data_IF_389086768508
#
_entry.id   IF_389086768508
#
_cell.length_a   1.000
_cell.length_b   1.000
_cell.length_c   1.000
_cell.angle_alpha   90.00
_cell.angle_beta   90.00
_cell.angle_gamma   90.00
#
_symmetry.space_group_name_H-M   'P 1'
#
loop_
_entity.id
_entity.type
_entity.pdbx_description
1 polymer ?
#
# COMPACT_ATOMS: atom_id res chain seq x y z
N UNK A 1 -20.44 -14.11 6.67
CA UNK A 1 -19.21 -13.98 6.92
C UNK A 1 -18.86 -12.90 6.89
N UNK A 2 -18.30 -12.09 7.21
CA UNK A 2 -18.18 -10.64 7.32
C UNK A 2 -16.94 -9.99 6.85
N UNK A 3 -16.33 -9.27 6.00
CA UNK A 3 -15.44 -8.95 5.42
C UNK A 3 -14.90 -7.58 6.51
N UNK A 4 -13.97 -7.41 6.79
CA UNK A 4 -13.44 -6.10 7.10
C UNK A 4 -12.14 -5.78 6.39
N UNK A 5 -11.92 -4.26 6.15
CA UNK A 5 -10.72 -4.07 5.50
C UNK A 5 -9.76 -2.98 5.97
N UNK A 6 -8.56 -3.37 6.47
CA UNK A 6 -7.24 -2.33 7.01
C UNK A 6 -6.43 -2.37 6.08
N UNK A 7 -5.55 -0.99 6.53
CA UNK A 7 -4.18 -1.17 5.43
C UNK A 7 -3.15 -0.40 6.70
N UNK A 8 -1.55 -0.93 6.60
CA UNK A 8 -0.72 -0.29 7.01
C UNK A 8 0.35 0.35 5.98
N UNK A 9 0.02 1.18 5.28
CA UNK A 9 0.93 1.90 4.61
C UNK A 9 2.24 2.70 5.12
N UNK A 10 3.39 2.82 4.30
CA UNK A 10 4.57 3.29 4.51
C UNK A 10 4.91 4.66 3.84
N UNK A 11 5.24 5.92 3.79
CA UNK A 11 5.44 7.36 3.47
C UNK A 11 6.96 7.71 4.17
N UNK A 12 7.22 8.19 3.49
CA UNK A 12 8.75 9.31 3.80
C UNK A 12 8.01 10.91 3.76
N UNK A 13 9.44 11.48 4.93
CA UNK A 13 9.38 12.77 5.22
C UNK A 13 9.86 13.32 4.50
N UNK A 14 10.19 14.26 3.63
CA UNK A 14 10.72 15.75 2.94
C UNK A 14 11.12 17.12 3.70
N UNK A 15 11.65 17.65 3.62
CA UNK A 15 12.10 18.77 3.76
C UNK A 15 12.75 19.77 2.42
N UNK A 16 11.44 20.35 2.32
CA UNK A 16 11.28 21.52 1.39
C UNK A 16 12.25 22.57 1.15
N UNK A 17 13.02 22.90 2.41
CA UNK A 17 13.88 24.16 3.07
C UNK A 17 15.41 23.84 2.49
N UNK A 18 15.99 22.66 2.16
CA UNK A 18 17.04 21.88 2.17
C UNK A 18 17.20 20.94 0.87
N UNK A 19 15.77 20.75 0.16
CA UNK A 19 15.40 19.58 -0.75
C UNK A 19 15.71 18.63 -0.57
N UNK A 20 15.67 17.75 0.45
CA UNK A 20 16.46 16.48 0.91
C UNK A 20 15.15 15.70 1.66
N UNK A 21 15.27 14.32 1.04
CA UNK A 21 14.06 12.85 2.58
C UNK A 21 15.42 13.46 3.71
N UNK A 22 14.11 13.21 4.86
CA UNK A 22 14.72 13.31 6.45
C UNK A 22 14.06 11.91 6.46
N UNK A 23 14.97 11.03 6.98
CA UNK A 23 14.31 9.81 8.10
C UNK A 23 13.59 10.02 9.49
N UNK A 24 12.64 8.87 9.30
CA UNK A 24 11.29 9.24 10.19
C UNK A 24 12.09 8.69 11.49
N UNK A 25 13.23 8.20 11.99
CA UNK A 25 13.32 7.65 12.93
C UNK A 25 13.60 8.44 14.54
N UNK A 26 13.32 9.41 14.62
CA UNK A 26 13.07 10.54 15.56
C UNK A 26 11.61 11.37 15.63
N UNK A 27 10.81 11.09 14.25
CA UNK A 27 9.79 11.92 14.24
C UNK A 27 8.91 11.57 14.68
N UNK A 28 8.34 10.32 14.95
CA UNK A 28 6.75 9.64 15.67
C UNK A 28 7.52 8.56 16.60
N UNK A 29 5.95 8.74 17.40
CA UNK A 29 6.20 7.25 18.62
C UNK A 29 6.26 6.38 17.91
N UNK A 30 6.88 5.27 18.56
CA UNK A 30 6.73 3.86 18.65
C UNK A 30 7.47 3.14 17.63
N UNK A 31 7.71 1.84 17.97
CA UNK A 31 8.47 1.25 17.14
C UNK A 31 8.09 0.08 16.50
N UNK A 32 8.84 -0.99 15.71
CA UNK A 32 8.26 -2.21 15.02
C UNK A 32 7.85 -3.06 16.05
N UNK A 33 8.54 -3.13 17.27
CA UNK A 33 7.71 -4.14 18.38
C UNK A 33 6.34 -3.41 19.52
N UNK A 34 6.80 -2.39 19.61
CA UNK A 34 5.49 -1.43 20.11
C UNK A 34 5.25 -0.26 19.32
N UNK A 35 4.01 -0.58 18.42
CA UNK A 35 3.20 0.69 17.76
C UNK A 35 2.94 1.75 18.62
N UNK A 36 3.13 2.99 18.37
CA UNK A 36 2.03 3.80 18.65
C UNK A 36 0.67 4.21 19.17
N UNK A 37 -0.01 3.69 19.79
CA UNK A 37 -1.63 3.48 19.27
C UNK A 37 -2.06 4.99 19.13
N UNK A 38 -2.97 4.95 18.08
CA UNK A 38 -3.35 6.08 17.48
C UNK A 38 -5.17 6.22 18.01
N UNK A 39 -6.24 6.83 17.69
CA UNK A 39 -7.29 6.55 17.77
C UNK A 39 -7.07 5.67 16.19
N UNK A 40 -8.04 5.19 15.74
CA UNK A 40 -8.79 4.53 14.73
C UNK A 40 -7.17 3.78 14.21
N UNK A 41 -6.23 3.62 14.90
CA UNK A 41 -5.16 2.92 13.78
C UNK A 41 -3.65 3.00 15.32
N UNK A 42 -2.63 2.85 14.72
CA UNK A 42 -1.03 3.55 15.20
C UNK A 42 -0.32 3.65 14.01
N UNK A 43 0.91 4.20 14.64
CA UNK A 43 2.15 4.84 13.92
C UNK A 43 3.32 3.95 14.78
N UNK A 44 4.08 4.06 13.81
CA UNK A 44 5.71 3.33 14.02
C UNK A 44 6.75 3.52 13.36
N UNK A 45 7.80 3.66 13.55
CA UNK A 45 8.90 3.78 12.00
C UNK A 45 9.65 2.87 12.07
N UNK A 46 9.48 2.33 11.02
CA UNK A 46 9.92 1.14 9.74
C UNK A 46 11.26 1.89 9.05
N UNK A 47 12.21 1.38 9.11
CA UNK A 47 13.46 1.66 8.82
C UNK A 47 13.72 3.11 9.04
N UNK A 48 13.17 4.08 7.36
CA UNK A 48 13.48 5.52 7.19
C UNK A 48 12.67 5.78 7.38
N UNK A 49 11.00 5.01 7.05
CA UNK A 49 10.04 5.66 6.61
C UNK A 49 9.02 5.65 7.77
N UNK A 50 7.78 6.47 7.47
CA UNK A 50 6.46 6.64 8.76
C UNK A 50 5.78 5.12 8.22
N UNK A 51 5.45 4.41 9.39
CA UNK A 51 4.58 3.39 8.63
C UNK A 51 3.08 4.05 9.87
N UNK A 52 2.23 3.65 9.67
CA UNK A 52 0.80 3.54 9.88
C UNK A 52 -0.18 2.59 10.00
N UNK A 53 -0.73 2.15 10.52
CA UNK A 53 -2.19 0.97 10.45
C UNK A 53 -3.45 1.76 10.55
N UNK A 54 -4.38 1.49 10.02
CA UNK A 54 -5.89 1.79 10.46
C UNK A 54 -6.38 0.76 11.26
N UNK A 55 -7.43 1.25 11.21
CA UNK A 55 -8.48 0.01 12.45
C UNK A 55 -9.56 -0.64 11.14
N UNK A 56 -9.63 -1.83 11.24
CA UNK A 56 -10.12 -2.68 9.91
C UNK A 56 -11.87 -1.86 9.78
N UNK A 57 -12.06 -1.64 8.55
CA UNK A 57 -13.56 -0.75 8.40
C UNK A 57 -14.59 -1.87 7.66
N UNK A 58 -15.48 -1.76 7.97
CA UNK A 58 -16.82 -2.50 7.00
C UNK A 58 -17.07 -1.76 5.34
N UNK A 59 -16.65 -0.40 5.84
CA UNK A 59 -17.46 0.52 4.38
C UNK A 59 -16.15 1.08 3.99
N UNK A 60 -16.38 1.59 2.42
CA UNK A 60 -14.89 2.35 2.03
C UNK A 60 -15.22 3.66 3.03
N UNK A 61 -16.21 4.19 3.33
CA UNK A 61 -16.06 5.43 4.02
C UNK A 61 -15.85 5.54 5.35
N UNK A 62 -15.87 4.28 5.83
CA UNK A 62 -15.05 4.29 7.55
C UNK A 62 -13.94 4.34 7.11
N UNK A 63 -13.22 3.51 5.88
CA UNK A 63 -11.89 3.40 5.64
C UNK A 63 -11.29 4.26 5.38
N UNK A 64 -11.85 5.34 4.22
CA UNK A 64 -11.53 6.40 3.75
C UNK A 64 -11.01 7.25 5.53
N UNK A 65 -12.29 7.37 6.22
CA UNK A 65 -12.00 8.28 7.45
C UNK A 65 -11.02 7.90 8.08
N UNK A 66 -10.92 6.38 8.38
CA UNK A 66 -9.36 5.82 9.50
C UNK A 66 -8.14 6.61 8.76
N UNK A 67 -8.15 6.17 7.51
CA UNK A 67 -7.10 6.47 6.75
C UNK A 67 -6.78 8.23 6.87
N UNK A 68 -7.78 9.23 6.79
CA UNK A 68 -7.90 10.62 7.10
C UNK A 68 -7.38 10.69 8.33
N UNK A 69 -8.07 10.26 9.66
CA UNK A 69 -8.03 10.95 10.75
C UNK A 69 -6.48 10.28 11.78
N UNK A 70 -5.80 9.07 11.23
CA UNK A 70 -5.01 8.48 11.47
C UNK A 70 -3.43 9.96 10.60
N UNK A 71 -4.04 9.79 9.61
CA UNK A 71 -2.79 10.68 8.85
C UNK A 71 -3.18 12.33 9.42
N UNK A 72 -3.71 12.70 9.81
CA UNK A 72 -4.26 13.87 10.71
C UNK A 72 -3.24 13.55 12.40
N UNK A 73 -3.81 12.67 12.77
CA UNK A 73 -3.00 12.94 14.20
C UNK A 73 -1.63 12.76 13.99
N UNK A 74 -0.83 11.79 13.05
CA UNK A 74 0.48 11.95 12.82
C UNK A 74 0.87 13.60 12.14
N UNK A 75 -0.16 13.81 11.68
CA UNK A 75 0.34 15.07 10.92
C UNK A 75 0.63 16.78 12.57
N UNK A 76 0.33 15.81 13.37
CA UNK A 76 0.28 16.85 14.96
C UNK A 76 1.79 16.41 15.64
N UNK A 77 1.99 15.14 15.20
CA UNK A 77 3.62 14.71 15.76
C UNK A 77 4.75 14.93 14.85
N UNK A 78 4.40 15.29 13.49
CA UNK A 78 5.73 15.33 12.40
C UNK A 78 6.00 17.18 12.61
N UNK A 79 6.94 17.75 12.40
CA UNK A 79 7.15 19.21 12.34
C UNK A 79 6.33 19.67 11.05
N UNK A 80 5.42 20.86 11.06
CA UNK A 80 5.01 21.11 9.56
C UNK A 80 5.97 21.58 8.45
N UNK A 81 7.25 22.00 9.30
CA UNK A 81 8.32 22.60 8.08
C UNK A 81 8.49 21.32 7.17
N UNK A 82 8.15 19.83 7.05
CA UNK A 82 8.09 18.95 6.37
C UNK A 82 6.98 18.17 5.95
N UNK A 83 7.25 18.05 4.71
CA UNK A 83 6.21 17.27 3.75
C UNK A 83 6.23 15.84 3.62
N UNK A 84 4.45 15.52 3.51
CA UNK A 84 4.41 13.73 3.84
C UNK A 84 4.50 13.58 1.97
N UNK A 85 5.14 12.04 1.42
CA UNK A 85 5.34 11.48 0.78
C UNK A 85 5.14 10.58 0.42
N UNK A 86 4.60 10.20 -0.11
CA UNK A 86 4.10 9.02 -0.65
C UNK A 86 4.50 8.26 -1.47
N UNK A 87 5.84 8.12 -1.76
CA UNK A 87 6.11 7.68 -3.27
C UNK A 87 6.71 6.50 -2.91
N UNK A 88 6.73 5.63 -3.94
CA UNK A 88 6.67 3.81 -3.80
C UNK A 88 8.33 3.85 -3.74
N UNK A 89 8.99 4.62 -4.41
CA UNK A 89 10.76 4.74 -3.99
C UNK A 89 11.06 6.12 -3.70
N UNK A 90 12.51 5.93 -2.85
CA UNK A 90 13.38 6.98 -2.64
C UNK A 90 14.28 6.70 -2.13
N UNK A 91 15.17 7.85 -2.45
CA UNK A 91 16.75 7.72 -2.46
C UNK A 91 17.41 8.85 -1.29
N UNK A 92 18.15 8.28 -0.77
CA UNK A 92 18.53 8.96 0.28
C UNK A 92 19.63 10.08 -0.40
N UNK A 93 20.48 11.08 0.31
CA UNK A 93 21.00 11.52 0.05
C UNK A 93 22.27 11.19 0.67
N UNK A 94 23.89 11.26 0.32
CA UNK A 94 25.24 10.27 0.96
C UNK A 94 24.81 11.58 2.46
N UNK A 95 24.36 12.87 2.18
CA UNK A 95 24.97 13.32 3.30
C UNK A 95 23.77 12.85 4.38
N UNK A 96 22.17 12.66 4.03
CA UNK A 96 21.40 12.29 5.23
C UNK A 96 21.61 11.05 5.10
N UNK A 97 22.13 9.81 4.65
CA UNK A 97 22.06 8.42 4.66
C UNK A 97 23.10 8.04 5.46
N UNK A 98 24.01 9.20 5.62
CA UNK A 98 25.06 8.51 7.00
C UNK A 98 24.54 8.88 8.34
N UNK A 99 23.82 9.87 8.44
CA UNK A 99 23.43 10.36 10.02
C UNK A 99 22.19 9.41 10.53
N UNK A 100 21.78 8.34 9.54
CA UNK A 100 20.55 7.28 9.63
C UNK A 100 21.98 6.06 10.39
N UNK A 101 20.83 6.18 11.56
CA UNK A 101 21.55 4.83 12.62
C UNK A 101 21.42 3.56 11.36
N UNK A 102 22.20 2.54 11.70
CA UNK A 102 22.41 1.00 10.95
C UNK A 102 21.37 0.57 10.99
N UNK A 103 20.41 0.30 12.65
CA UNK A 103 19.29 -0.41 12.45
C UNK A 103 18.20 0.04 11.38
N UNK A 104 17.92 1.21 11.38
CA UNK A 104 16.89 1.82 10.54
C UNK A 104 17.08 1.97 8.94
N UNK A 105 19.10 1.25 8.52
CA UNK A 105 19.48 1.25 7.53
C UNK A 105 19.25 -0.77 7.06
N UNK A 106 18.56 -1.14 7.55
CA UNK A 106 18.30 -2.52 7.70
C UNK A 106 16.78 -2.74 6.80
N UNK A 107 16.99 -3.89 6.14
CA UNK A 107 15.69 -3.71 4.99
C UNK A 107 15.31 -5.33 5.71
N UNK A 108 13.69 -5.39 5.66
CA UNK A 108 12.45 -6.35 5.87
C UNK A 108 13.82 -7.57 6.57
N UNK A 109 12.36 -8.23 7.62
CA UNK A 109 12.68 -9.33 8.63
C UNK A 109 12.04 -10.25 8.07
N UNK A 110 10.68 -10.31 7.95
CA UNK A 110 9.84 -11.12 7.75
C UNK A 110 9.59 -11.64 5.77
N UNK A 111 9.02 -12.89 5.96
CA UNK A 111 9.00 -13.51 4.28
C UNK A 111 8.02 -12.98 3.77
N UNK A 112 7.65 -12.96 2.55
CA UNK A 112 6.25 -12.87 2.06
C UNK A 112 6.30 -14.10 0.92
N UNK A 113 5.36 -14.16 1.10
CA UNK A 113 4.83 -15.77 -0.12
C UNK A 113 4.07 -15.33 -1.22
N UNK A 114 4.70 -15.50 -2.86
CA UNK A 114 4.56 -15.51 -3.86
C UNK A 114 2.97 -16.14 -4.02
N UNK A 115 1.91 -14.77 -4.29
CA UNK A 115 0.64 -16.00 -5.12
C UNK A 115 0.48 -16.20 -6.38
N UNK A 116 1.66 -16.49 -6.93
CA UNK A 116 1.56 -17.65 -8.36
C UNK A 116 2.78 -18.56 -7.90
N UNK A 117 3.65 -18.78 -6.66
CA UNK A 117 4.39 -19.88 -6.33
C UNK A 117 3.72 -20.41 -5.22
N UNK A 118 4.27 -21.36 -4.62
CA UNK A 118 4.37 -21.83 -3.07
C UNK A 118 5.47 -21.97 -2.30
N UNK A 119 6.12 -21.12 -2.77
CA UNK A 119 7.59 -20.66 -2.26
C UNK A 119 7.48 -19.18 -1.36
N UNK A 120 8.56 -19.19 -0.50
CA UNK A 120 8.82 -18.06 0.06
C UNK A 120 9.32 -17.26 -0.74
N UNK A 121 8.96 -15.63 -1.29
CA UNK A 121 9.81 -14.66 -2.13
C UNK A 121 11.13 -14.86 -1.18
N UNK A 122 12.39 -15.11 -1.93
CA UNK A 122 13.49 -14.32 -1.74
C UNK A 122 13.72 -13.09 -0.98
N UNK A 123 13.84 -12.87 0.33
CA UNK A 123 14.32 -11.67 0.43
C UNK A 123 15.08 -10.20 -0.57
N UNK A 124 14.72 -9.57 -0.40
CA UNK A 124 15.25 -8.54 -1.49
C UNK A 124 16.61 -8.89 -1.61
N UNK A 125 16.91 -8.70 -2.91
CA UNK A 125 18.66 -8.90 -3.18
C UNK A 125 19.05 -7.49 -2.21
N UNK A 126 20.18 -7.71 -1.83
CA UNK A 126 20.71 -6.18 -1.59
C UNK A 126 21.12 -4.88 -2.74
N UNK A 127 20.46 -3.89 -2.59
CA UNK A 127 20.24 -3.23 -3.94
C UNK A 127 21.02 -2.79 -4.77
N UNK A 128 21.18 -2.34 -5.68
CA UNK A 128 21.82 -1.30 -6.77
C UNK A 128 22.34 -0.72 -6.26
N UNK A 129 21.60 0.11 -5.21
CA UNK A 129 21.73 1.46 -4.29
C UNK A 129 21.62 1.48 -2.58
N UNK A 130 22.63 1.66 -2.30
CA UNK A 130 22.50 1.16 -0.56
C UNK A 130 21.44 1.98 -0.05
N UNK A 131 21.47 3.54 -0.64
CA UNK A 131 20.59 4.33 -0.13
C UNK A 131 19.00 4.31 -0.18
N UNK A 132 18.64 3.50 -1.00
CA UNK A 132 17.26 3.34 -1.86
C UNK A 132 16.58 2.76 -0.67
N UNK A 133 15.14 3.31 -0.48
CA UNK A 133 13.86 3.00 0.17
C UNK A 133 12.57 2.98 -0.47
N UNK A 134 12.10 2.25 -0.48
CA UNK A 134 10.79 1.81 -0.88
C UNK A 134 9.92 2.08 0.71
N UNK A 135 8.66 2.21 -0.05
CA UNK A 135 7.33 2.70 0.75
C UNK A 135 5.93 1.42 0.12
N UNK A 136 5.46 0.97 1.34
CA UNK A 136 4.69 -0.16 0.83
C UNK A 136 2.73 0.43 1.06
N UNK A 137 1.93 0.01 0.93
CA UNK A 137 0.28 0.51 0.79
C UNK A 137 -0.09 -1.18 1.26
N UNK A 138 0.07 -1.42 2.49
CA UNK A 138 -0.51 -3.25 2.02
C UNK A 138 -2.38 -2.95 2.87
N UNK A 139 -2.39 -3.91 2.09
CA UNK A 139 -3.94 -3.95 2.58
C UNK A 139 -4.31 -5.60 3.34
N UNK A 140 -5.16 -4.83 4.55
CA UNK A 140 -5.56 -6.24 5.59
C UNK A 140 -6.77 -6.74 4.97
N UNK A 141 -7.03 -7.71 4.71
CA UNK A 141 -8.32 -8.30 4.30
C UNK A 141 -8.32 -9.02 5.47
N UNK A 142 -9.37 -9.33 6.29
CA UNK A 142 -9.90 -10.27 7.40
C UNK A 142 -11.78 -10.53 7.20
N UNK A 143 -11.71 -12.11 7.16
CA UNK A 143 -12.77 -12.82 7.03
C UNK A 143 -12.78 -13.85 7.83
N UNK A 144 -11.77 -13.86 8.79
CA UNK A 144 -12.08 -15.05 10.25
C UNK A 144 -11.00 -14.34 11.08
N UNK A 145 -11.19 -14.98 12.48
CA UNK A 145 -10.35 -14.54 13.59
C UNK A 145 -9.60 -16.01 13.90
N UNK A 146 -8.60 -15.63 14.31
CA UNK A 146 -7.96 -16.98 15.11
C UNK A 146 -7.39 -17.86 14.52
N UNK A 147 -7.25 -17.85 13.29
CA UNK A 147 -6.93 -19.15 12.44
C UNK A 147 -5.53 -19.17 12.13
N UNK A 148 -5.32 -20.97 12.19
CA UNK A 148 -3.51 -20.94 11.85
C UNK A 148 -3.49 -20.48 10.81
N UNK A 149 -2.28 -19.61 10.27
CA UNK A 149 -2.55 -18.94 9.06
C UNK A 149 -1.92 -19.55 8.07
N UNK A 150 -1.16 -21.11 8.62
CA UNK A 150 -0.72 -21.79 8.10
C UNK A 150 -1.04 -23.14 7.43
N UNK A 151 -2.88 -22.91 7.89
CA UNK A 151 -3.62 -23.91 7.42
C UNK A 151 -3.80 -23.97 5.84
N UNK A 152 -3.86 -25.22 5.76
CA UNK A 152 -3.85 -25.58 4.15
C UNK A 152 -5.11 -25.27 3.94
N UNK A 153 -5.84 -24.30 4.02
CA UNK A 153 -7.12 -24.33 3.42
C UNK A 153 -7.06 -22.89 3.48
N UNK A 154 -6.52 -22.04 4.59
CA UNK A 154 -6.64 -20.34 4.92
C UNK A 154 -5.38 -20.55 4.08
N UNK A 155 -4.29 -20.68 3.61
CA UNK A 155 -3.05 -20.22 3.06
C UNK A 155 -3.60 -20.56 1.55
N UNK A 156 -4.27 -20.94 1.34
CA UNK A 156 -4.78 -21.54 -0.10
C UNK A 156 -5.88 -20.10 -0.32
N UNK A 157 -6.62 -19.81 0.10
CA UNK A 157 -7.62 -18.91 0.14
C UNK A 157 -6.85 -18.00 -0.07
N UNK A 158 -6.10 -17.41 1.29
CA UNK A 158 -5.66 -16.13 1.14
C UNK A 158 -4.13 -15.98 -0.25
N UNK A 159 -3.75 -17.16 -0.77
CA UNK A 159 -2.91 -17.13 -2.32
C UNK A 159 -3.36 -17.11 -2.95
N UNK A 160 -5.04 -17.58 -3.47
CA UNK A 160 -5.78 -17.05 -4.30
C UNK A 160 -6.65 -15.89 -4.13
N UNK A 161 -6.88 -15.68 -3.19
CA UNK A 161 -7.25 -13.54 -2.85
C UNK A 161 -6.36 -12.69 -3.56
N UNK A 162 -4.74 -13.18 -3.09
CA UNK A 162 -4.07 -12.19 -3.46
C UNK A 162 -3.48 -12.36 -4.97
N UNK A 163 -4.08 -13.15 -5.21
CA UNK A 163 -3.48 -13.35 -7.07
C UNK A 163 -4.90 -12.63 -8.03
N UNK A 164 -5.68 -13.52 -7.18
CA UNK A 164 -7.25 -12.41 -8.46
C UNK A 164 -6.55 -10.58 -7.58
N UNK A 165 -6.43 -10.69 -6.97
CA UNK A 165 -6.71 -9.20 -6.01
C UNK A 165 -5.24 -8.41 -6.95
N UNK A 166 -4.02 -9.01 -7.39
CA UNK A 166 -3.24 -8.55 -8.14
C UNK A 166 -3.62 -8.20 -9.39
N UNK A 167 -4.08 -8.96 -10.46
CA UNK A 167 -4.77 -8.76 -11.32
C UNK A 167 -5.22 -7.60 -11.86
N UNK A 168 -6.25 -7.14 -10.50
CA UNK A 168 -7.15 -6.34 -10.69
C UNK A 168 -6.12 -4.94 -10.18
N UNK A 169 -5.97 -4.98 -8.71
CA UNK A 169 -4.85 -3.78 -8.74
C UNK A 169 -3.14 -3.36 -9.94
N UNK A 170 -2.94 -4.39 -10.09
CA UNK A 170 -1.80 -4.01 -11.03
C UNK A 170 -2.14 -3.53 -12.43
N UNK A 171 -3.61 -3.51 -12.82
CA UNK A 171 -4.33 -2.34 -14.13
C UNK A 171 -4.61 -1.28 -13.32
N UNK A 172 -5.29 -0.82 -11.94
CA UNK A 172 -5.21 0.03 -11.93
C UNK A 172 -4.19 0.90 -11.47
N UNK A 173 -3.42 0.60 -11.23
CA UNK A 173 -1.72 1.23 -10.17
C UNK A 173 -1.30 1.64 -11.32
N UNK A 174 -1.15 1.66 -12.24
CA UNK A 174 -0.52 2.15 -13.60
C UNK A 174 -0.65 3.55 -14.18
N UNK A 175 -1.78 4.08 -13.37
CA UNK A 175 -2.84 4.87 -12.99
C UNK A 175 -2.28 6.09 -12.57
N UNK A 176 -2.20 5.39 -11.48
CA UNK A 176 -1.53 6.76 -10.07
C UNK A 176 -0.11 6.44 -9.44
N UNK A 177 0.78 5.42 -10.15
CA UNK A 177 1.77 4.85 -9.68
C UNK A 177 2.52 4.87 -11.12
N UNK A 178 3.40 5.79 -11.33
CA UNK A 178 4.50 5.58 -12.45
C UNK A 178 5.94 5.06 -11.85
N UNK A 179 6.02 4.39 -10.23
CA UNK A 179 6.84 4.26 -9.87
C UNK A 179 7.50 2.52 -10.68
N UNK A 180 8.33 2.23 -11.37
CA UNK A 180 8.79 0.98 -12.21
C UNK A 180 9.82 0.43 -11.05
N UNK A 181 10.68 1.06 -10.36
CA UNK A 181 12.04 0.53 -9.14
C UNK A 181 11.40 -0.45 -8.22
N UNK A 182 10.25 -0.06 -7.51
CA UNK A 182 9.78 -0.42 -6.55
C UNK A 182 9.32 -2.30 -6.59
N UNK A 183 9.02 -2.20 -7.87
CA UNK A 183 8.37 -3.56 -8.58
C UNK A 183 9.46 -4.40 -8.96
N UNK A 184 10.55 -4.01 -9.09
CA UNK A 184 11.98 -4.99 -9.33
C UNK A 184 12.73 -5.25 -7.57
N UNK A 185 11.81 -4.56 -6.29
CA UNK A 185 12.69 -4.99 -5.52
C UNK A 185 11.50 -5.60 -4.12
N UNK A 186 10.14 -5.38 -4.84
CA UNK A 186 9.03 -5.97 -3.49
C UNK A 186 7.73 -5.63 -4.14
N UNK A 187 7.29 -6.16 -3.58
CA UNK A 187 5.37 -6.37 -4.00
C UNK A 187 4.67 -6.89 -4.99
N UNK A 188 6.21 -7.26 -6.06
CA UNK A 188 5.58 -8.48 -7.52
C UNK A 188 4.94 -10.15 -6.76
N UNK A 189 4.92 -10.55 -8.13
CA UNK A 189 4.10 -12.24 -7.67
C UNK A 189 3.24 -12.06 -6.74
N UNK A 190 2.09 -10.95 -6.86
CA UNK A 190 0.95 -11.16 -5.63
C UNK A 190 1.72 -11.21 -4.32
N UNK A 191 2.54 -10.54 -4.27
CA UNK A 191 3.19 -10.73 -2.93
C UNK A 191 2.05 -10.46 -1.70
N UNK A 192 1.74 -11.43 -0.62
CA UNK A 192 1.25 -11.70 0.79
C UNK A 192 1.95 -12.37 1.45
N UNK A 193 0.80 -12.36 2.91
CA UNK A 193 1.53 -12.68 4.06
C UNK A 193 0.10 -13.36 4.44
N UNK A 194 -0.41 -14.85 4.88
CA UNK A 194 -1.15 -14.96 5.60
C UNK A 194 -1.35 -14.74 7.13
N UNK A 195 -2.55 -13.93 7.46
CA UNK A 195 -2.64 -14.02 9.23
C UNK A 195 -3.73 -14.36 9.58
N UNK A 196 -3.68 -14.57 11.15
CA UNK A 196 -4.90 -15.18 11.19
C UNK A 196 -6.04 -14.71 11.42
N UNK A 197 -6.73 -13.71 11.03
CA UNK A 197 -7.57 -13.03 10.69
C UNK A 197 -7.95 -13.23 9.40
N UNK A 198 -7.11 -13.73 8.16
CA UNK A 198 -6.99 -13.40 7.03
C UNK A 198 -5.96 -13.33 6.28
N UNK A 199 -5.64 -12.22 5.72
CA UNK A 199 -4.51 -11.84 4.45
C UNK A 199 -4.06 -10.63 4.44
N UNK A 200 -2.48 -10.09 4.34
CA UNK A 200 -1.95 -8.81 4.60
C UNK A 200 -1.88 -8.96 2.76
N UNK A 201 -2.40 -8.22 1.96
CA UNK A 201 -2.17 -8.10 0.65
C UNK A 201 -1.10 -6.87 0.27
N UNK A 202 0.29 -7.36 0.08
CA UNK A 202 1.38 -6.34 0.07
C UNK A 202 2.05 -6.40 -1.46
N UNK A 203 1.36 -6.29 -2.64
CA UNK A 203 1.77 -5.83 -3.89
C UNK A 203 1.35 -4.32 -3.88
N UNK A 204 0.10 -3.82 -3.46
CA UNK A 204 0.41 -1.96 -3.37
C UNK A 204 1.36 -1.71 -3.02
N UNK A 205 1.71 -0.58 -3.49
CA UNK A 205 2.74 0.83 -3.31
C UNK A 205 2.11 1.91 -2.61
N UNK A 206 2.83 2.90 -1.82
CA UNK A 206 2.15 3.52 -0.87
C UNK A 206 1.10 4.94 -1.62
N UNK A 207 1.42 4.42 -3.13
CA UNK A 207 1.04 5.87 -4.30
C UNK A 207 -0.65 6.11 -4.12
N UNK A 208 -1.21 5.25 -3.94
CA UNK A 208 -3.02 5.26 -3.58
C UNK A 208 -3.46 6.38 -2.51
N UNK A 209 -2.25 6.15 -1.49
CA UNK A 209 -2.45 6.95 -0.35
C UNK A 209 -2.18 8.55 -0.53
N UNK A 210 -1.80 8.49 -1.30
CA UNK A 210 -1.57 10.18 -2.23
C UNK A 210 -2.74 10.89 -2.79
N UNK A 211 -3.85 10.22 -3.01
CA UNK A 211 -5.19 10.43 -3.80
C UNK A 211 -6.18 10.22 -2.98
N UNK A 212 -7.03 11.16 -2.06
CA UNK A 212 -7.81 10.67 -1.17
C UNK A 212 -9.35 10.48 -1.78
N UNK A 213 -9.35 10.52 -2.96
CA UNK A 213 -10.55 9.93 -3.91
C UNK A 213 -10.15 8.69 -4.39
N UNK A 214 -9.23 8.09 -4.87
CA UNK A 214 -8.75 6.75 -4.70
C UNK A 214 -9.21 6.20 -3.84
N UNK A 215 -9.21 5.84 -2.08
CA UNK A 215 -9.51 5.55 -0.95
C UNK A 215 -10.59 4.87 -1.33
N UNK A 216 -11.73 5.31 -1.59
CA UNK A 216 -12.84 4.27 -1.61
C UNK A 216 -12.93 3.21 -2.88
N UNK A 217 -12.28 3.67 -3.58
CA UNK A 217 -11.93 2.56 -4.89
C UNK A 217 -11.00 1.76 -4.81
N UNK A 218 -9.92 2.22 -3.78
CA UNK A 218 -9.28 0.80 -2.98
C UNK A 218 -10.23 0.01 -2.26
N UNK A 219 -10.97 0.19 -1.65
CA UNK A 219 -11.98 -0.51 -0.35
C UNK A 219 -12.77 -1.17 -1.54
N UNK A 220 -13.10 -0.42 -2.61
CA UNK A 220 -14.35 -1.00 -3.06
C UNK A 220 -14.19 -2.34 -3.95
N UNK A 221 -12.70 -2.19 -4.23
CA UNK A 221 -11.98 -2.94 -5.53
C UNK A 221 -11.78 -4.21 -4.81
N UNK A 222 -10.84 -3.77 -3.14
CA UNK A 222 -10.57 -5.33 -2.74
C UNK A 222 -12.07 -6.35 -2.29
N UNK A 223 -13.23 -5.19 -2.01
CA UNK A 223 -13.94 -5.90 -0.88
C UNK A 223 -14.93 -7.04 -2.12
N UNK A 224 -14.67 -6.19 -3.71
CA UNK A 224 -15.33 -6.82 -4.71
C UNK A 224 -14.63 -7.87 -5.39
N UNK A 225 -13.51 -7.93 -5.82
CA UNK A 225 -12.54 -9.43 -5.61
C UNK A 225 -13.00 -10.16 -4.86
N UNK A 226 -12.92 -9.77 -2.95
CA UNK A 226 -13.02 -10.95 -2.58
C UNK A 226 -14.74 -11.24 -2.65
N UNK A 227 -15.82 -10.79 -3.02
CA UNK A 227 -16.80 -11.04 -3.52
C UNK A 227 -16.91 -12.62 -4.63
N UNK A 228 -16.90 -11.37 -5.63
CA UNK A 228 -16.28 -12.44 -6.48
C UNK A 228 -15.54 -13.84 -6.65
N UNK A 229 -14.81 -13.99 -5.50
CA UNK A 229 -13.84 -15.32 -5.40
C UNK A 229 -14.94 -16.22 -4.81
N UNK A 230 -15.60 -15.71 -3.49
CA UNK A 230 -17.01 -16.13 -2.72
C UNK A 230 -17.94 -16.89 -3.70
N UNK A 231 -17.87 -16.29 -4.82
CA UNK A 231 -19.07 -16.51 -5.95
C UNK A 231 -18.46 -17.50 -6.99
N UNK A 232 -17.12 -18.06 -6.94
CA UNK A 232 -16.30 -18.49 -7.74
C UNK A 232 -16.04 -17.56 -9.27
N UNK A 233 -16.01 -16.43 -9.08
CA UNK A 233 -15.78 -15.75 -10.18
C UNK A 233 -14.38 -15.52 -9.94
N UNK A 234 -13.57 -15.18 -11.26
CA UNK A 234 -12.60 -14.81 -11.18
C UNK A 234 -11.92 -13.93 -12.36
N UNK A 235 -11.10 -12.68 -11.62
CA UNK A 235 -10.43 -11.27 -12.62
C UNK A 235 -9.97 -12.09 -13.92
N UNK A 236 -9.07 -13.09 -13.39
CA UNK A 236 -7.92 -13.66 -14.48
C UNK A 236 -6.92 -12.86 -14.99
N UNK A 237 -5.82 -12.88 -15.47
CA UNK A 237 -4.68 -12.10 -16.24
C UNK A 237 -5.18 -11.69 -17.75
N UNK A 238 -6.39 -11.98 -17.95
CA UNK A 238 -7.08 -11.31 -19.31
C UNK A 238 -7.65 -9.58 -18.40
N UNK A 239 -8.38 -9.58 -17.29
CA UNK A 239 -8.27 -7.95 -17.26
C UNK A 239 -7.06 -7.42 -17.12
N UNK A 240 -5.77 -8.22 -16.81
CA UNK A 240 -4.61 -7.50 -16.61
C UNK A 240 -4.33 -6.98 -17.93
N UNK A 241 -3.90 -7.83 -18.93
CA UNK A 241 -3.54 -7.75 -20.42
C UNK A 241 -4.74 -6.59 -20.90
N UNK A 242 -6.10 -7.10 -20.72
CA UNK A 242 -7.03 -6.00 -21.39
C UNK A 242 -6.65 -4.27 -21.07
N UNK A 243 -6.24 -3.83 -19.80
CA UNK A 243 -6.20 -2.53 -19.96
C UNK A 243 -4.67 -2.21 -19.14
N UNK A 244 -3.30 -3.30 -20.57
CA UNK A 244 -2.34 -2.34 -20.30
C UNK A 244 -1.95 -1.59 -21.66
N UNK A 245 -1.66 -0.35 -21.47
CA UNK A 245 -1.56 0.39 -22.95
C UNK A 245 -0.13 1.22 -22.35
N UNK A 246 1.39 0.86 -22.89
CA UNK A 246 2.06 1.43 -22.52
C UNK A 246 2.37 2.90 -22.49
N UNK A 247 1.96 3.58 -23.73
CA UNK A 247 2.06 4.57 -24.20
C UNK A 247 1.09 5.47 -24.27
N UNK A 248 0.35 5.18 -23.53
CA UNK A 248 -1.28 5.80 -23.44
C UNK A 248 -0.89 7.13 -21.83
N UNK A 249 -1.69 8.36 -21.79
CA UNK A 249 -1.49 8.87 -21.01
C UNK A 249 -2.23 8.78 -19.57
N UNK A 250 -2.67 9.87 -18.46
CA UNK A 250 -3.28 8.61 -17.33
C UNK A 250 -5.02 9.04 -17.66
N UNK A 251 -5.28 9.90 -18.55
CA UNK A 251 -6.73 10.51 -18.56
C UNK A 251 -7.19 9.04 -19.68
N UNK A 252 -6.48 8.78 -20.79
CA UNK A 252 -6.87 7.61 -21.47
C UNK A 252 -6.63 6.33 -20.87
N UNK A 253 -5.72 6.27 -19.75
CA UNK A 253 -5.71 4.98 -19.33
C UNK A 253 -6.70 4.90 -17.89
N UNK A 254 -7.40 6.03 -17.60
CA UNK A 254 -8.56 5.81 -16.52
C UNK A 254 -10.10 5.63 -17.33
N UNK A 255 -9.95 5.98 -18.56
CA UNK A 255 -11.21 5.61 -19.78
C UNK A 255 -11.10 4.61 -19.78
N UNK A 256 -9.71 3.60 -20.69
CA UNK A 256 -9.93 2.16 -20.76
C UNK A 256 -10.13 1.42 -19.62
N UNK A 257 -9.25 1.94 -18.45
CA UNK A 257 -9.87 1.15 -17.04
C UNK A 257 -11.14 1.04 -17.11
N UNK A 258 -11.91 2.23 -16.80
CA UNK A 258 -13.22 2.36 -16.32
C UNK A 258 -14.45 1.70 -17.16
N UNK A 259 -13.96 1.56 -18.58
CA UNK A 259 -14.22 0.77 -19.78
C UNK A 259 -14.86 -0.86 -19.10
N UNK A 260 -13.11 -1.54 -18.91
CA UNK A 260 -13.29 -2.74 -19.05
C UNK A 260 -13.72 -3.04 -17.20
N UNK A 261 -13.57 -1.99 -16.44
CA UNK A 261 -13.80 -2.63 -14.84
C UNK A 261 -15.71 -2.05 -15.22
N UNK A 262 -16.59 -1.24 -16.04
CA UNK A 262 -17.62 -1.21 -15.74
C UNK A 262 -18.15 -2.26 -16.75
N UNK A 263 -18.10 -3.44 -17.41
CA UNK A 263 -17.92 -4.42 -18.24
C UNK A 263 -18.31 -5.75 -17.31
N UNK A 264 -17.33 -5.38 -16.00
CA UNK A 264 -16.94 -6.65 -15.32
C UNK A 264 -17.21 -6.42 -13.71
N UNK A 265 -18.27 -5.51 -13.57
CA UNK A 265 -18.90 -4.40 -12.62
C UNK A 265 -17.93 -4.67 -11.50
N UNK A 266 -16.51 -4.06 -12.09
CA UNK A 266 -16.04 -4.05 -10.93
C UNK A 266 -15.95 -2.14 -10.72
N UNK A 267 -15.38 -1.53 -9.48
CA UNK A 267 -15.41 -0.08 -9.53
C UNK A 267 -15.04 0.53 -10.19
N UNK A 268 -15.01 1.97 -10.62
CA UNK A 268 -14.28 3.08 -11.47
C UNK A 268 -13.11 3.46 -10.84
N UNK A 269 -12.21 4.25 -11.63
CA UNK A 269 -11.52 4.92 -11.04
C UNK A 269 -11.88 6.72 -10.95
N UNK A 270 -12.45 7.78 -10.44
CA UNK A 270 -12.87 8.68 -10.68
C UNK A 270 -11.93 9.48 -11.51
N UNK A 271 -12.33 9.93 -12.78
CA UNK A 271 -11.60 10.66 -13.42
C UNK A 271 -10.79 12.06 -13.20
N UNK A 272 -11.35 12.70 -12.21
CA UNK A 272 -10.49 13.70 -11.33
C UNK A 272 -9.90 13.32 -10.21
N UNK A 273 -9.43 11.94 -10.37
CA UNK A 273 -8.52 11.60 -8.87
C UNK A 273 -7.59 12.34 -8.44
N UNK A 274 -7.09 12.73 -9.66
CA UNK A 274 -5.57 13.51 -9.16
C UNK A 274 -6.18 15.16 -9.20
N UNK A 275 -6.88 15.23 -9.21
CA UNK A 275 -7.41 17.15 -8.98
C UNK A 275 -7.39 17.37 -7.41
N UNK A 276 -7.30 16.67 -6.57
CA UNK A 276 -7.46 16.52 -5.14
C UNK A 276 -5.94 16.26 -4.27
N UNK A 277 -5.09 16.63 -5.51
CA UNK A 277 -3.60 16.14 -4.92
C UNK A 277 -3.09 17.67 -4.32
N UNK A 278 -3.11 17.42 -2.84
CA UNK A 278 -2.64 17.95 -2.09
C UNK A 278 -1.66 17.28 -1.31
N UNK A 279 -0.16 17.80 -1.19
CA UNK A 279 0.52 16.93 -0.36
C UNK A 279 0.22 17.46 0.70
N UNK A 280 0.12 16.41 2.02
CA UNK A 280 -0.36 16.46 3.11
C UNK A 280 0.57 17.32 4.03
N UNK A 281 0.38 19.07 3.98
CA UNK A 281 1.82 19.86 3.73
C UNK A 281 0.76 21.14 3.99
N UNK A 282 0.42 21.78 5.44
CA UNK A 282 -0.11 22.73 6.16
C UNK A 282 -1.75 22.13 5.97
N UNK A 283 -2.02 22.52 7.42
CA UNK A 283 -3.63 23.21 7.62
C UNK A 283 -3.53 24.33 7.29
N UNK A 284 -4.36 24.77 6.31
CA UNK A 284 -4.89 25.98 5.98
C UNK A 284 -5.07 26.26 7.34
N UNK A 285 -5.14 27.20 7.91
CA UNK A 285 -5.64 27.65 9.31
C UNK A 285 -6.99 28.44 8.35
#
# INVERSE_FOLDING_TARGET
MKLLIGADPEFFVYDPSINEYVSAHNLVKGTKEKPYKLKRGAVQVDGTAIEFNIAPAPTAFEFSYNVNYVLEQIREMVPEKYDFRFKPTVVFSPKAWKDIPNFNKQLGCDPDYSGFDQRPMPKPAPKPRARTRTGAGHLHLGWTENKNPFDPVHYWDSKELARELYFVFRAASKIFDSDTERRYTYGDSAAFRPKSYGMEFRSPSNAWVNYPKLWPFVFDTAKKVFEDLLEGKRATASFANEVFYPNRNNEELVKIYNKHAYNKGYPIIPPDFADDFAPFSKKTA
#
